data_IF_054328511968
#
_entry.id   IF_054328511968
#
_cell.length_a   1.000
_cell.length_b   1.000
_cell.length_c   1.000
_cell.angle_alpha   90.00
_cell.angle_beta   90.00
_cell.angle_gamma   90.00
#
_symmetry.space_group_name_H-M   'P 1'
#
loop_
_entity.id
_entity.type
_entity.pdbx_description
1 polymer ?
#
# COMPACT_ATOMS: atom_id res chain seq x y z
N UNK A 1 14.20 1.95 -5.75
CA UNK A 1 13.80 0.38 -5.77
C UNK A 1 12.90 -0.44 -6.91
N UNK A 2 11.42 0.38 -6.94
CA UNK A 2 10.38 -0.27 -7.95
C UNK A 2 10.74 0.68 -9.35
N UNK A 3 11.61 1.18 -9.27
CA UNK A 3 11.86 1.61 -10.90
C UNK A 3 12.61 0.62 -11.43
N UNK A 4 13.48 -0.17 -10.97
CA UNK A 4 14.46 -1.48 -11.09
C UNK A 4 13.86 -2.46 -11.29
N UNK A 5 12.74 -2.88 -10.56
CA UNK A 5 12.10 -4.21 -10.48
C UNK A 5 11.06 -3.98 -10.19
N UNK A 6 9.85 -3.96 -11.22
CA UNK A 6 8.50 -4.02 -11.14
C UNK A 6 7.72 -4.86 -9.97
N UNK A 7 8.09 -6.22 -10.47
CA UNK A 7 7.75 -7.00 -9.68
C UNK A 7 8.15 -7.13 -7.71
N UNK A 8 9.10 -6.82 -7.71
CA UNK A 8 9.28 -6.33 -6.38
C UNK A 8 8.02 -5.83 -5.64
N UNK A 9 7.10 -5.22 -5.91
CA UNK A 9 6.05 -4.30 -5.58
C UNK A 9 5.19 -5.75 -4.93
N UNK A 10 5.08 -6.97 -5.25
CA UNK A 10 4.46 -7.79 -4.78
C UNK A 10 4.91 -8.45 -3.52
N UNK A 11 6.14 -8.31 -3.56
CA UNK A 11 7.32 -8.71 -2.53
C UNK A 11 6.70 -8.21 -0.97
N UNK A 12 6.65 -9.12 0.09
CA UNK A 12 5.75 -9.12 1.52
C UNK A 12 6.88 -9.00 2.24
N UNK A 13 6.93 -8.64 3.53
CA UNK A 13 7.86 -8.65 4.75
C UNK A 13 7.73 -10.27 5.16
N UNK A 14 8.50 -10.23 6.46
CA UNK A 14 8.02 -11.92 7.51
C UNK A 14 6.97 -11.69 8.18
N UNK A 15 6.13 -10.40 8.15
CA UNK A 15 4.64 -10.15 8.42
C UNK A 15 3.76 -10.12 7.24
N UNK A 16 3.63 -10.42 6.84
CA UNK A 16 2.84 -10.10 5.38
C UNK A 16 2.92 -8.48 5.37
N UNK A 17 3.76 -7.62 5.33
CA UNK A 17 3.59 -6.08 5.09
C UNK A 17 4.13 -6.21 3.57
N UNK A 18 3.43 -5.58 2.84
CA UNK A 18 3.84 -4.93 1.54
C UNK A 18 4.52 -3.78 1.64
N UNK A 19 5.00 -3.02 0.73
CA UNK A 19 5.22 -1.97 0.58
C UNK A 19 4.60 -0.97 0.92
N UNK A 20 3.57 -1.17 0.27
CA UNK A 20 2.29 -0.15 0.91
C UNK A 20 1.48 0.06 2.01
N UNK A 21 2.07 -0.93 2.67
CA UNK A 21 1.70 -1.31 4.19
C UNK A 21 2.70 -0.44 4.76
N UNK A 22 3.45 -0.47 4.89
CA UNK A 22 4.97 0.15 5.21
C UNK A 22 4.98 1.91 5.05
N UNK A 23 4.48 2.05 3.69
CA UNK A 23 4.41 3.61 3.59
C UNK A 23 3.49 4.09 4.37
N UNK A 24 2.00 3.73 4.12
CA UNK A 24 1.22 3.78 5.49
C UNK A 24 1.69 4.34 6.59
N UNK A 25 2.41 3.01 7.42
CA UNK A 25 2.80 3.08 8.78
C UNK A 25 3.61 4.20 8.95
N UNK A 26 4.42 4.44 8.31
CA UNK A 26 5.86 5.46 8.25
C UNK A 26 5.40 6.69 8.13
N UNK A 27 3.97 6.87 7.23
CA UNK A 27 3.18 8.20 6.96
C UNK A 27 3.58 9.07 5.79
N UNK A 28 4.03 7.75 4.72
CA UNK A 28 5.18 8.16 3.50
C UNK A 28 3.74 8.40 2.46
N UNK A 29 3.23 9.95 2.45
CA UNK A 29 1.70 10.12 1.63
C UNK A 29 2.40 10.03 -0.08
N UNK A 30 3.54 10.46 -0.39
CA UNK A 30 3.87 11.10 -1.98
C UNK A 30 4.87 9.23 -2.01
N UNK A 31 4.72 8.33 -1.06
CA UNK A 31 5.25 6.93 -1.83
C UNK A 31 3.90 6.28 -2.19
N UNK A 32 3.11 6.97 -1.13
CA UNK A 32 1.88 5.93 -1.24
C UNK A 32 0.50 5.97 -2.58
N UNK A 33 0.83 7.12 -2.68
CA UNK A 33 0.19 8.33 -3.61
C UNK A 33 1.04 7.94 -5.13
N UNK A 34 2.19 7.42 -5.19
CA UNK A 34 3.02 6.50 -6.46
C UNK A 34 2.81 4.96 -6.67
N UNK A 35 2.98 4.38 -5.60
CA UNK A 35 2.41 2.71 -5.49
C UNK A 35 1.12 2.64 -5.47
N UNK A 36 -0.05 3.58 -5.89
CA UNK A 36 -0.79 3.68 -5.77
C UNK A 36 -1.52 3.78 -7.38
N UNK A 37 -1.11 4.20 -7.98
CA UNK A 37 -0.65 4.77 -9.21
C UNK A 37 -0.12 3.07 -10.11
N UNK A 38 1.17 3.06 -9.65
CA UNK A 38 1.98 1.69 -9.94
C UNK A 38 0.91 0.43 -9.98
N UNK A 39 0.14 0.52 -8.70
CA UNK A 39 -0.19 -1.03 -8.72
C UNK A 39 -2.00 -1.00 -9.50
N UNK A 40 -2.10 -0.22 -9.83
CA UNK A 40 -3.34 0.36 -11.06
C UNK A 40 -2.88 0.41 -12.19
N UNK A 41 -1.82 0.86 -12.47
CA UNK A 41 -1.09 0.67 -14.09
C UNK A 41 -0.99 -1.05 -13.98
N UNK A 42 -0.51 -1.60 -13.36
CA UNK A 42 -0.06 -2.79 -13.81
C UNK A 42 -1.10 -4.38 -13.61
N UNK A 43 -2.43 -3.35 -12.80
CA UNK A 43 -3.74 -4.25 -12.94
C UNK A 43 -3.07 -5.14 -11.73
N UNK A 44 -2.80 -4.65 -10.52
CA UNK A 44 -2.31 -5.47 -9.38
C UNK A 44 -3.16 -4.95 -8.01
N UNK A 45 -4.72 -4.76 -8.25
CA UNK A 45 -5.44 -3.87 -7.45
C UNK A 45 -5.90 -5.03 -6.02
N UNK A 46 -5.13 -6.11 -6.16
CA UNK A 46 -5.31 -7.35 -5.24
C UNK A 46 -4.02 -7.04 -4.20
N UNK A 47 -3.29 -6.08 -4.27
CA UNK A 47 -2.22 -5.83 -3.48
C UNK A 47 -3.19 -4.94 -1.98
N UNK A 48 -3.77 -4.17 -2.37
CA UNK A 48 -4.88 -3.16 -2.44
C UNK A 48 -5.17 -3.70 -0.82
N UNK A 49 -5.49 -5.04 -0.77
CA UNK A 49 -6.32 -6.09 -0.31
C UNK A 49 -5.49 -7.08 0.47
N UNK A 50 -5.03 -7.13 0.04
CA UNK A 50 -3.59 -8.25 0.88
C UNK A 50 -3.65 -7.31 2.69
N UNK A 51 -3.61 -8.70 3.11
CA UNK A 51 -3.41 -8.40 4.88
C UNK A 51 -2.18 -9.13 5.13
N UNK A 52 -1.79 -7.73 6.32
CA UNK A 52 -0.42 -8.52 7.51
C UNK A 52 -0.95 -9.91 8.17
N UNK A 53 0.14 -10.16 8.69
CA UNK A 53 -0.08 -11.42 9.95
C UNK A 53 -1.18 -11.23 11.33
N UNK A 54 -1.68 -9.86 10.69
CA UNK A 54 -2.59 -9.07 11.87
C UNK A 54 -4.02 -9.35 11.72
N UNK A 55 -4.05 -9.10 10.46
CA UNK A 55 -5.61 -9.74 9.23
C UNK A 55 -5.91 -7.75 8.84
N UNK A 56 -4.90 -6.88 9.07
CA UNK A 56 -4.94 -5.34 8.77
C UNK A 56 -4.91 -5.54 7.00
N UNK A 57 -5.68 -4.58 6.54
CA UNK A 57 -5.40 -4.12 4.52
C UNK A 57 -4.83 -2.51 4.81
N UNK A 58 -3.86 -3.05 4.08
CA UNK A 58 -3.68 -0.63 3.96
C UNK A 58 -5.08 -0.01 4.17
N UNK A 59 -5.87 -0.28 4.32
CA UNK A 59 -6.81 0.71 4.49
C UNK A 59 -7.02 1.11 5.87
N UNK A 60 -7.27 -0.06 6.83
CA UNK A 60 -7.55 -0.65 8.62
C UNK A 60 -6.24 0.57 8.77
N UNK A 61 -5.31 0.36 8.52
CA UNK A 61 -3.79 1.25 8.94
C UNK A 61 -4.16 2.51 8.64
N UNK A 62 -4.63 3.25 7.29
CA UNK A 62 -4.51 4.14 7.17
C UNK A 62 -5.70 4.73 8.10
N UNK A 63 -6.94 4.05 8.19
CA UNK A 63 -7.66 4.33 9.01
C UNK A 63 -7.16 4.64 10.20
N UNK A 64 -6.99 3.77 10.97
CA UNK A 64 -6.04 3.75 11.96
C UNK A 64 -5.13 5.12 12.61
N UNK A 65 -4.55 5.43 11.62
CA UNK A 65 -3.68 6.54 11.81
C UNK A 65 -4.34 7.97 11.38
N UNK A 66 -5.59 7.63 11.16
CA UNK A 66 -6.26 8.97 10.65
C UNK A 66 -6.08 9.34 9.67
N UNK A 67 -5.19 9.37 8.77
CA UNK A 67 -4.64 9.67 7.30
C UNK A 67 -5.92 9.69 6.28
N UNK A 68 -6.34 11.05 6.41
CA UNK A 68 -7.58 11.30 5.72
C UNK A 68 -7.34 11.18 3.83
N UNK A 69 -6.58 11.49 3.73
CA UNK A 69 -5.98 12.12 2.00
C UNK A 69 -5.49 10.53 1.55
N UNK A 70 -4.81 9.56 2.42
CA UNK A 70 -4.42 8.11 2.14
C UNK A 70 -5.93 7.39 2.15
N UNK A 71 -6.53 7.59 2.81
CA UNK A 71 -7.90 6.61 2.31
C UNK A 71 -8.74 7.40 1.10
N UNK A 72 -8.86 8.65 0.60
CA UNK A 72 -8.95 9.30 -0.26
C UNK A 72 -8.44 8.35 -1.61
N UNK A 73 -7.23 8.59 -1.79
CA UNK A 73 -6.54 7.72 -2.79
C UNK A 73 -6.69 6.28 -2.72
N UNK A 74 -6.71 5.73 -1.93
CA UNK A 74 -7.28 4.25 -1.84
C UNK A 74 -8.69 3.82 -2.01
N UNK A 75 -9.35 4.18 -1.64
CA UNK A 75 -10.73 4.42 -2.77
C UNK A 75 -11.19 4.74 -3.72
N UNK A 76 -9.53 5.64 -3.96
CA UNK A 76 -10.26 5.63 -5.73
C UNK A 76 -10.80 7.42 -5.68
N UNK A 77 -10.49 8.17 -5.11
CA UNK A 77 -11.23 9.58 -4.52
C UNK A 77 -10.74 10.74 -4.26
#
# INVERSE_FOLDING_TARGET
MLSGCPDCIDDETERGENALHLAVMNNRFEAVKKMVGWIREMNKEFLLNMKDEQGNTVLHLASWKKQRRVIEILLGK
#
